data_IF_652752024009
#
_entry.id   IF_652752024009
#
_cell.length_a   1.000
_cell.length_b   1.000
_cell.length_c   1.000
_cell.angle_alpha   90.00
_cell.angle_beta   90.00
_cell.angle_gamma   90.00
#
_symmetry.space_group_name_H-M   'P 1'
#
loop_
_entity.id
_entity.type
_entity.pdbx_description
1 polymer ?
#
# COMPACT_ATOMS: atom_id res chain seq x y z
N UNK A 1 -13.80 24.73 67.65
CA UNK A 1 -13.47 24.65 69.10
C UNK A 1 -15.05 23.61 69.30
N UNK A 2 -15.49 22.37 70.16
CA UNK A 2 -16.49 21.80 70.38
C UNK A 2 -16.53 20.56 68.68
N UNK A 3 -16.05 19.60 68.82
CA UNK A 3 -16.41 18.12 69.72
C UNK A 3 -17.83 17.47 69.15
N UNK A 4 -18.06 16.57 68.98
CA UNK A 4 -16.96 14.78 69.28
C UNK A 4 -17.95 13.85 68.67
N UNK A 5 -17.32 12.86 68.91
CA UNK A 5 -17.38 11.02 68.81
C UNK A 5 -18.55 10.13 68.54
N UNK A 6 -19.05 9.81 67.69
CA UNK A 6 -18.84 8.24 67.87
C UNK A 6 -19.91 7.68 67.52
N UNK A 7 -20.73 6.63 67.17
CA UNK A 7 -20.12 5.10 66.82
C UNK A 7 -20.61 4.63 65.80
N UNK A 8 -19.94 2.87 65.38
CA UNK A 8 -20.34 1.99 64.26
C UNK A 8 -21.23 1.32 65.01
N UNK A 9 -21.50 0.25 64.21
CA UNK A 9 -21.16 -1.22 64.28
C UNK A 9 -20.95 -1.83 62.83
N UNK A 10 -20.30 -3.05 62.62
CA UNK A 10 -20.03 -4.12 62.52
C UNK A 10 -21.49 -4.61 61.10
N UNK A 11 -20.88 -4.96 60.28
CA UNK A 11 -19.97 -6.66 59.87
C UNK A 11 -19.72 -7.26 58.81
N UNK A 12 -18.39 -7.96 58.79
CA UNK A 12 -18.50 -8.97 57.79
C UNK A 12 -18.13 -8.83 55.99
N UNK A 13 -16.70 -8.87 55.92
CA UNK A 13 -15.75 -10.33 54.61
C UNK A 13 -16.75 -9.86 53.55
N UNK A 14 -16.05 -10.03 53.03
CA UNK A 14 -15.46 -11.01 51.46
C UNK A 14 -14.20 -10.32 50.88
N UNK A 15 -13.25 -11.15 51.30
CA UNK A 15 -11.41 -10.96 50.48
C UNK A 15 -12.09 -11.99 49.12
N UNK A 16 -11.20 -11.13 48.15
CA UNK A 16 -11.01 -11.45 47.03
C UNK A 16 -9.95 -10.64 45.78
N UNK A 17 -8.51 -10.82 45.83
CA UNK A 17 -8.36 -10.14 44.72
C UNK A 17 -8.23 -10.60 43.41
N UNK A 18 -9.06 -9.60 42.84
CA UNK A 18 -9.55 -9.95 41.22
C UNK A 18 -8.09 -9.95 40.78
N UNK A 19 -7.33 -10.93 40.53
CA UNK A 19 -5.66 -11.20 39.78
C UNK A 19 -6.89 -11.70 38.34
N UNK A 20 -7.45 -10.99 38.03
CA UNK A 20 -7.43 -10.91 36.70
C UNK A 20 -5.90 -10.78 35.75
N UNK A 21 -5.12 -11.48 35.02
CA UNK A 21 -3.60 -10.81 34.56
C UNK A 21 -4.53 -10.36 33.02
N UNK A 22 -4.20 -8.90 32.81
CA UNK A 22 -3.77 -8.13 32.42
C UNK A 22 -2.98 -8.58 31.17
N UNK A 23 -3.85 -8.60 29.86
CA UNK A 23 -3.03 -9.25 29.00
C UNK A 23 -2.14 -8.75 28.11
N UNK A 24 -0.85 -8.93 28.24
CA UNK A 24 0.12 -7.86 28.26
C UNK A 24 -0.19 -7.74 26.57
N UNK A 25 -0.78 -6.77 25.91
CA UNK A 25 -0.71 -6.19 24.64
C UNK A 25 0.86 -6.04 24.53
N UNK A 26 1.36 -6.73 23.80
CA UNK A 26 2.85 -6.59 23.46
C UNK A 26 2.71 -5.05 22.13
N UNK A 27 4.02 -4.79 21.74
CA UNK A 27 4.11 -3.47 21.33
C UNK A 27 3.32 -3.09 19.83
N UNK A 28 2.86 -2.20 19.82
CA UNK A 28 1.96 -2.42 18.25
C UNK A 28 2.37 -2.27 17.55
N UNK A 29 3.69 -2.34 17.22
CA UNK A 29 4.33 -2.77 16.05
C UNK A 29 4.63 -3.85 15.25
N UNK A 30 4.75 -5.44 16.42
CA UNK A 30 4.47 -6.62 15.94
C UNK A 30 3.46 -6.94 14.90
N UNK A 31 2.26 -6.52 15.19
CA UNK A 31 0.89 -7.11 14.24
C UNK A 31 1.05 -6.71 12.66
N UNK A 32 2.13 -5.41 12.53
CA UNK A 32 1.64 -5.03 10.86
C UNK A 32 3.18 -5.83 10.27
N UNK A 33 3.42 -6.69 10.45
CA UNK A 33 5.03 -7.47 9.50
C UNK A 33 4.52 -8.13 8.25
N UNK A 34 3.57 -8.66 8.04
CA UNK A 34 3.23 -8.77 7.26
C UNK A 34 2.46 -8.30 5.71
N UNK A 35 2.21 -6.93 6.10
CA UNK A 35 1.37 -6.04 5.17
C UNK A 35 2.15 -6.06 4.13
N UNK A 36 3.33 -6.48 3.81
CA UNK A 36 4.11 -5.72 2.33
C UNK A 36 3.93 -7.55 1.75
N UNK A 37 3.91 -8.75 2.07
CA UNK A 37 3.63 -9.55 1.49
C UNK A 37 2.15 -10.03 1.72
N UNK A 38 1.27 -9.58 2.09
CA UNK A 38 -0.11 -9.52 1.86
C UNK A 38 -0.88 -8.77 0.85
N UNK A 39 0.28 -7.33 0.59
CA UNK A 39 -0.23 -6.41 -0.38
C UNK A 39 0.60 -6.85 -1.53
N UNK A 40 1.61 -7.25 -1.91
CA UNK A 40 2.58 -7.99 -2.85
C UNK A 40 1.53 -9.03 -3.52
N UNK A 41 0.84 -9.65 -2.76
CA UNK A 41 -0.03 -11.23 -3.38
C UNK A 41 -1.49 -10.69 -3.92
N UNK A 42 -2.03 -9.77 -2.94
CA UNK A 42 -3.48 -9.25 -3.82
C UNK A 42 -3.36 -8.22 -4.76
N UNK A 43 -1.74 -7.71 -5.26
CA UNK A 43 -1.43 -6.61 -6.13
C UNK A 43 -1.49 -7.74 -7.61
N UNK A 44 -0.48 -8.95 -7.38
CA UNK A 44 -0.45 -9.74 -8.34
C UNK A 44 -2.08 -10.46 -8.80
N UNK A 45 -2.40 -10.72 -8.16
CA UNK A 45 -3.83 -11.36 -7.95
C UNK A 45 -5.12 -10.24 -9.13
N UNK A 46 -5.16 -8.83 -8.57
CA UNK A 46 -6.04 -8.39 -8.77
C UNK A 46 -5.22 -7.24 -10.20
N UNK A 47 -4.15 -7.11 -10.58
CA UNK A 47 -3.58 -6.71 -11.78
C UNK A 47 -3.18 -7.77 -12.78
N UNK A 48 -3.25 -8.79 -12.87
CA UNK A 48 -2.19 -9.86 -13.17
C UNK A 48 -1.49 -9.42 -14.52
N UNK A 49 -2.55 -8.54 -15.66
CA UNK A 49 -1.51 -8.26 -16.83
C UNK A 49 0.02 -7.26 -16.29
N UNK A 50 -0.70 -6.15 -15.48
CA UNK A 50 0.87 -5.90 -15.23
C UNK A 50 1.90 -6.93 -14.01
N UNK A 51 1.83 -7.81 -13.90
CA UNK A 51 2.94 -9.04 -13.72
C UNK A 51 3.43 -10.09 -14.39
N UNK A 52 2.63 -10.09 -15.76
CA UNK A 52 2.50 -10.54 -17.10
C UNK A 52 3.94 -10.23 -17.27
N UNK A 53 5.01 -11.08 -17.74
CA UNK A 53 6.58 -10.89 -18.57
C UNK A 53 6.15 -10.51 -20.03
N UNK A 54 6.79 -9.59 -20.05
CA UNK A 54 7.32 -9.37 -21.56
C UNK A 54 7.63 -10.28 -22.48
N UNK A 55 6.71 -11.16 -23.19
CA UNK A 55 6.95 -11.94 -24.46
C UNK A 55 6.72 -11.18 -25.85
N UNK A 56 6.64 -9.55 -25.95
CA UNK A 56 7.43 -8.66 -26.76
C UNK A 56 8.51 -8.26 -26.71
N UNK A 57 8.59 -7.97 -28.45
CA UNK A 57 9.66 -7.85 -28.50
C UNK A 57 10.71 -6.90 -27.72
N UNK A 58 12.37 -7.79 -27.65
CA UNK A 58 13.24 -6.84 -26.73
C UNK A 58 13.45 -5.48 -26.57
N UNK A 59 13.03 -4.04 -27.31
CA UNK A 59 13.22 -3.31 -27.43
C UNK A 59 11.96 -2.27 -25.95
N UNK A 60 10.72 -2.46 -26.57
CA UNK A 60 9.34 -1.78 -25.41
C UNK A 60 9.49 -2.11 -24.11
N UNK A 61 9.78 -3.47 -24.08
CA UNK A 61 9.81 -4.40 -22.96
C UNK A 61 10.78 -4.22 -21.86
N UNK A 62 11.75 -3.54 -22.47
CA UNK A 62 13.06 -2.91 -21.32
C UNK A 62 12.81 -2.27 -20.55
N UNK A 63 11.83 -1.22 -20.41
CA UNK A 63 11.38 0.10 -20.08
C UNK A 63 10.24 -0.23 -18.72
N UNK A 64 9.36 -1.45 -19.29
CA UNK A 64 8.03 -1.69 -18.68
C UNK A 64 8.37 -1.76 -16.90
N UNK A 65 7.65 -1.41 -15.97
CA UNK A 65 8.13 -1.54 -14.68
C UNK A 65 6.76 -1.43 -13.58
N UNK A 66 6.86 -1.38 -12.39
CA UNK A 66 5.92 -1.37 -11.54
C UNK A 66 6.19 -0.18 -10.80
N UNK A 67 5.45 1.02 -10.64
CA UNK A 67 6.53 2.34 -10.06
C UNK A 67 5.70 1.94 -8.56
N UNK A 68 6.84 1.48 -7.42
CA UNK A 68 6.62 1.97 -5.80
C UNK A 68 7.17 2.90 -5.74
N UNK A 69 5.41 3.44 -5.13
CA UNK A 69 5.63 5.56 -4.30
C UNK A 69 6.03 5.49 -2.92
N UNK A 70 7.50 6.23 -2.71
CA UNK A 70 6.92 6.13 -0.81
C UNK A 70 7.08 4.49 -0.65
N UNK A 71 8.28 4.23 -1.63
CA UNK A 71 8.70 2.62 -0.95
C UNK A 71 9.57 2.62 0.61
N UNK A 72 9.94 4.14 1.09
CA UNK A 72 10.26 3.55 1.87
C UNK A 72 12.09 3.09 2.29
N UNK A 73 11.84 1.62 3.19
CA UNK A 73 12.96 1.04 3.33
C UNK A 73 13.06 -0.04 2.12
N UNK A 74 12.11 -0.03 1.44
CA UNK A 74 12.06 -0.75 0.31
C UNK A 74 11.56 -2.24 0.59
N UNK A 75 11.04 -2.80 1.53
CA UNK A 75 10.66 -3.81 1.84
C UNK A 75 9.57 -4.70 0.80
N UNK A 76 8.55 -3.55 0.19
CA UNK A 76 7.33 -4.10 -1.26
C UNK A 76 8.20 -4.41 -2.08
N UNK A 77 9.12 -3.30 -1.99
CA UNK A 77 10.08 -3.57 -3.45
C UNK A 77 10.58 -4.58 -3.33
N UNK A 78 11.42 -4.98 -2.52
CA UNK A 78 12.19 -6.19 -2.62
C UNK A 78 11.48 -7.44 -2.58
N UNK A 79 10.03 -7.73 -2.18
CA UNK A 79 9.06 -8.83 -2.66
C UNK A 79 8.71 -8.36 -3.92
N UNK A 80 8.65 -7.46 -4.58
CA UNK A 80 8.06 -7.44 -5.81
C UNK A 80 9.26 -7.84 -7.30
N UNK A 81 10.70 -7.69 -6.67
CA UNK A 81 11.68 -7.97 -7.23
C UNK A 81 12.28 -9.26 -7.03
N UNK A 82 12.40 -9.54 -5.72
CA UNK A 82 12.98 -11.29 -5.71
C UNK A 82 11.85 -12.44 -5.13
N UNK A 83 11.03 -11.67 -5.04
CA UNK A 83 9.80 -13.15 -4.91
C UNK A 83 8.69 -13.31 -6.22
N UNK A 84 8.61 -12.09 -6.40
CA UNK A 84 7.27 -12.29 -7.44
C UNK A 84 8.20 -12.24 -9.37
N UNK A 85 9.88 -11.25 -8.80
CA UNK A 85 9.98 -11.33 -10.47
C UNK A 85 9.97 -10.33 -11.10
N UNK A 86 9.38 -9.27 -10.31
CA UNK A 86 8.85 -8.06 -11.34
C UNK A 86 10.25 -7.05 -11.44
N UNK A 87 10.05 -6.34 -12.20
CA UNK A 87 10.81 -4.62 -12.89
C UNK A 87 10.39 -3.92 -11.83
N UNK A 88 10.93 -3.23 -11.23
CA UNK A 88 10.39 -2.06 -9.94
C UNK A 88 11.18 -0.48 -9.79
N UNK A 89 10.61 0.09 -10.58
CA UNK A 89 11.48 1.50 -10.26
C UNK A 89 10.49 2.20 -8.60
N UNK A 90 11.42 2.40 -7.91
CA UNK A 90 11.19 2.70 -6.92
C UNK A 90 11.25 4.28 -6.41
N UNK A 91 10.51 4.94 -5.89
CA UNK A 91 10.41 6.30 -5.99
C UNK A 91 10.73 6.98 -4.49
N UNK A 92 11.58 7.15 -3.60
CA UNK A 92 11.57 7.89 -1.81
C UNK A 92 13.15 8.82 -2.08
N UNK A 93 12.36 9.62 -1.48
CA UNK A 93 13.27 10.51 -0.91
C UNK A 93 14.45 10.52 -0.09
N UNK A 94 14.58 9.03 0.48
CA UNK A 94 15.69 8.43 1.21
C UNK A 94 16.62 7.83 0.29
N UNK A 95 17.83 7.20 0.34
CA UNK A 95 17.96 5.94 -0.65
C UNK A 95 17.85 5.11 0.34
N UNK A 96 17.82 3.87 0.26
CA UNK A 96 17.50 2.91 0.49
C UNK A 96 18.47 1.74 0.05
N UNK A 97 18.80 0.90 0.72
CA UNK A 97 19.47 -0.64 0.45
C UNK A 97 18.45 -1.99 0.73
N UNK A 98 18.08 -2.20 -0.45
CA UNK A 98 17.09 -2.94 -0.77
C UNK A 98 17.40 -4.09 -1.17
N UNK A 99 18.65 -4.53 -1.06
CA UNK A 99 19.41 -6.23 -0.94
C UNK A 99 19.47 -6.39 0.81
N UNK A 100 20.17 -5.25 1.27
CA UNK A 100 19.86 -5.19 2.93
C UNK A 100 18.56 -5.37 3.40
N UNK A 101 18.18 -4.74 3.06
CA UNK A 101 16.21 -4.90 3.35
C UNK A 101 15.95 -6.19 2.75
N UNK A 102 15.87 -6.43 2.17
CA UNK A 102 15.73 -8.24 1.36
C UNK A 102 16.33 -8.68 2.54
N UNK A 103 17.63 -9.01 2.79
CA UNK A 103 18.40 -10.03 3.61
C UNK A 103 17.88 -10.00 5.21
N UNK A 104 17.33 -9.11 5.57
CA UNK A 104 17.03 -8.46 6.87
C UNK A 104 15.88 -8.43 7.25
N UNK A 105 14.81 -8.56 6.27
CA UNK A 105 13.32 -8.04 6.36
C UNK A 105 12.54 -9.31 5.58
N UNK A 106 12.83 -9.40 4.31
CA UNK A 106 12.24 -10.38 3.25
C UNK A 106 12.53 -12.14 3.84
N UNK A 107 13.70 -12.32 3.92
CA UNK A 107 14.42 -13.73 3.29
C UNK A 107 14.09 -14.47 4.74
N UNK A 108 14.12 -13.67 5.59
CA UNK A 108 14.13 -14.91 6.97
C UNK A 108 12.51 -15.12 7.46
N UNK A 109 11.39 -14.70 6.30
CA UNK A 109 10.12 -14.38 6.25
C UNK A 109 9.55 -15.48 5.51
N UNK A 110 10.65 -15.90 4.38
CA UNK A 110 10.45 -16.60 3.29
C UNK A 110 9.96 -18.19 3.47
N UNK A 111 9.66 -19.02 3.00
CA UNK A 111 9.81 -20.87 3.10
C UNK A 111 11.16 -21.13 3.21
N UNK A 112 11.23 -22.04 3.99
CA UNK A 112 12.82 -22.72 4.23
C UNK A 112 13.53 -23.21 3.08
N UNK A 113 12.56 -23.30 2.09
CA UNK A 113 12.90 -24.56 0.71
C UNK A 113 13.51 -22.79 -0.28
N UNK A 114 13.06 -22.27 -0.21
CA UNK A 114 13.69 -20.72 -0.78
C UNK A 114 14.63 -20.18 0.33
N UNK A 115 14.67 -20.09 0.95
CA UNK A 115 16.09 -19.66 1.91
C UNK A 115 17.18 -20.29 1.58
N UNK A 116 17.08 -21.52 1.68
CA UNK A 116 18.24 -22.62 1.44
C UNK A 116 18.59 -22.22 -0.03
N UNK A 117 16.90 -22.33 -1.05
CA UNK A 117 17.68 -22.13 -2.42
C UNK A 117 18.75 -20.17 -2.85
N UNK A 118 18.42 -19.30 -2.03
CA UNK A 118 19.02 -18.26 -1.89
C UNK A 118 20.54 -18.61 -1.18
N UNK A 119 20.87 -19.19 -0.38
CA UNK A 119 21.48 -19.58 0.44
C UNK A 119 22.77 -20.43 -0.91
N UNK A 120 22.69 -21.39 -1.30
CA UNK A 120 23.02 -21.99 -2.53
C UNK A 120 23.41 -21.60 -3.39
N UNK A 121 22.75 -20.48 -4.08
CA UNK A 121 23.26 -19.33 -5.14
C UNK A 121 24.30 -18.26 -4.42
N UNK A 122 24.30 -18.26 -3.32
CA UNK A 122 25.15 -17.37 -2.75
C UNK A 122 26.74 -18.04 -2.53
N UNK A 123 26.70 -19.31 -2.03
CA UNK A 123 27.82 -20.20 -1.91
C UNK A 123 28.63 -20.25 -3.17
N UNK A 124 28.28 -20.02 -4.66
CA UNK A 124 28.45 -19.78 -6.18
C UNK A 124 28.28 -18.46 -6.04
N UNK A 125 28.32 -17.52 -5.44
CA UNK A 125 27.66 -16.14 -5.82
C UNK A 125 27.69 -15.32 -5.00
N UNK A 126 28.68 -14.57 -3.84
CA UNK A 126 28.09 -14.03 -2.70
C UNK A 126 27.18 -12.79 -3.07
N UNK A 127 27.59 -12.28 -4.09
CA UNK A 127 26.51 -10.74 -4.66
C UNK A 127 25.57 -11.20 -5.22
N UNK A 128 25.18 -12.41 -5.46
CA UNK A 128 23.99 -12.63 -6.07
C UNK A 128 22.31 -12.30 -5.64
N UNK A 129 22.60 -11.58 -4.12
CA UNK A 129 21.25 -10.99 -4.12
C UNK A 129 20.96 -9.45 -4.66
N UNK A 130 22.54 -8.94 -4.23
CA UNK A 130 22.69 -7.41 -4.50
C UNK A 130 22.84 -7.21 -6.58
N UNK A 131 23.08 -8.67 -7.16
CA UNK A 131 23.36 -8.30 -8.47
C UNK A 131 21.65 -8.56 -8.86
N UNK A 132 20.71 -9.61 -8.28
CA UNK A 132 19.62 -9.52 -8.52
C UNK A 132 18.87 -8.52 -8.14
N UNK A 133 18.65 -7.63 -7.34
CA UNK A 133 18.16 -6.58 -7.33
C UNK A 133 18.54 -5.17 -8.09
N UNK A 134 19.73 -5.33 -8.44
CA UNK A 134 20.65 -4.18 -9.58
C UNK A 134 19.55 -4.59 -11.31
N UNK A 135 19.56 -5.34 -10.80
CA UNK A 135 18.96 -5.98 -12.29
C UNK A 135 17.66 -5.93 -12.68
N UNK A 136 16.77 -5.70 -11.50
CA UNK A 136 15.19 -5.75 -11.28
C UNK A 136 14.96 -4.11 -11.12
N UNK A 137 15.81 -3.54 -9.94
CA UNK A 137 15.13 -2.00 -9.13
C UNK A 137 16.14 -0.98 -9.57
N UNK A 138 15.11 0.12 -9.51
CA UNK A 138 15.79 1.52 -10.19
C UNK A 138 15.45 2.08 -9.08
N UNK A 139 16.16 3.13 -8.05
CA UNK A 139 15.67 4.02 -7.36
C UNK A 139 15.89 5.40 -8.24
N UNK A 140 14.59 6.10 -7.97
CA UNK A 140 15.23 7.09 -8.09
C UNK A 140 14.63 8.16 -6.40
N UNK A 141 15.80 8.58 -6.36
CA UNK A 141 16.04 9.04 -4.75
C UNK A 141 15.50 10.68 -4.63
N UNK A 142 14.00 10.92 -4.92
CA UNK A 142 13.56 12.30 -4.96
C UNK A 142 11.71 12.19 -4.09
N UNK A 143 11.10 12.96 -4.37
CA UNK A 143 9.93 13.16 -3.97
C UNK A 143 9.24 12.98 -4.71
N UNK A 144 7.74 12.43 -4.40
CA UNK A 144 6.53 12.33 -5.89
C UNK A 144 5.53 13.11 -5.27
N UNK A 145 5.37 14.24 -5.93
CA UNK A 145 4.05 15.14 -5.59
C UNK A 145 4.29 16.17 -6.98
N UNK A 146 3.40 16.99 -7.32
CA UNK A 146 2.86 17.83 -8.48
C UNK A 146 4.12 18.23 -9.06
N UNK A 147 4.96 19.04 -8.20
CA UNK A 147 6.20 19.77 -8.70
C UNK A 147 7.15 18.79 -9.15
N UNK A 148 7.29 17.84 -8.63
CA UNK A 148 8.21 16.90 -9.03
C UNK A 148 7.84 15.76 -10.17
N UNK A 149 6.53 15.61 -10.60
CA UNK A 149 6.21 15.06 -11.64
C UNK A 149 5.75 16.07 -12.81
N UNK A 150 6.09 17.59 -12.74
CA UNK A 150 6.25 18.22 -13.86
C UNK A 150 7.43 18.97 -14.21
N UNK A 151 8.53 18.83 -13.76
CA UNK A 151 9.59 19.64 -13.43
C UNK A 151 10.92 18.61 -13.72
N UNK A 152 10.88 17.22 -12.73
CA UNK A 152 11.82 15.87 -13.59
C UNK A 152 11.45 14.99 -15.05
N UNK A 153 12.13 14.92 -15.74
CA UNK A 153 11.85 14.31 -17.26
C UNK A 153 12.03 12.71 -16.27
N UNK A 154 12.90 12.12 -15.38
CA UNK A 154 13.23 10.65 -14.80
C UNK A 154 11.87 10.04 -14.24
N UNK A 155 11.38 11.03 -13.66
CA UNK A 155 9.66 10.52 -13.08
C UNK A 155 8.93 10.14 -13.96
N UNK A 156 8.71 11.62 -14.88
CA UNK A 156 7.25 11.42 -16.01
C UNK A 156 8.01 10.45 -16.88
N UNK A 157 9.12 9.72 -17.57
CA UNK A 157 9.53 8.37 -17.72
C UNK A 157 8.77 7.41 -16.99
N UNK A 158 9.48 7.63 -15.84
CA UNK A 158 9.23 6.19 -14.43
C UNK A 158 7.34 6.63 -14.42
N UNK A 159 6.82 7.73 -14.72
CA UNK A 159 4.99 7.00 -14.62
C UNK A 159 4.80 6.60 -16.13
N UNK A 160 5.24 7.40 -16.99
CA UNK A 160 4.82 6.98 -18.42
C UNK A 160 5.02 5.13 -18.87
N UNK A 161 5.97 4.70 -18.18
CA UNK A 161 6.42 3.41 -18.69
C UNK A 161 5.60 2.55 -17.83
N UNK A 162 5.02 2.64 -16.50
CA UNK A 162 4.56 2.05 -15.41
C UNK A 162 3.66 0.86 -15.77
N UNK A 163 3.55 0.01 -16.01
CA UNK A 163 2.53 -0.86 -15.73
C UNK A 163 1.64 -1.28 -14.47
N UNK A 164 1.74 -0.05 -12.95
CA UNK A 164 1.25 0.17 -12.31
C UNK A 164 1.79 0.69 -11.36
N UNK A 165 1.05 2.03 -11.01
CA UNK A 165 1.47 2.81 -9.64
C UNK A 165 0.80 2.59 -8.57
N UNK A 166 1.93 1.98 -7.30
CA UNK A 166 1.50 1.42 -5.98
C UNK A 166 2.32 2.40 -5.34
N UNK A 167 1.22 2.73 -3.95
CA UNK A 167 1.76 3.14 -2.92
C UNK A 167 0.93 2.51 -1.66
N UNK A 168 1.61 1.53 -0.65
CA UNK A 168 1.45 1.66 0.68
C UNK A 168 1.76 2.52 1.39
N UNK A 169 1.16 2.82 2.36
CA UNK A 169 1.11 3.88 3.24
C UNK A 169 1.92 5.13 2.94
N UNK A 170 1.68 5.82 1.58
CA UNK A 170 2.59 6.97 0.79
C UNK A 170 2.69 8.03 1.26
N UNK A 171 3.08 8.00 2.64
CA UNK A 171 2.76 9.63 3.18
C UNK A 171 3.07 10.70 2.39
N UNK A 172 2.04 11.95 1.97
CA UNK A 172 2.95 12.89 1.48
C UNK A 172 2.86 12.81 -0.04
N UNK A 173 2.42 11.15 -0.60
CA UNK A 173 2.33 11.39 -2.02
C UNK A 173 1.37 10.82 -2.20
N UNK A 174 0.37 10.26 -1.50
CA UNK A 174 -1.29 9.68 -1.66
C UNK A 174 -1.89 10.33 -2.83
N UNK A 175 -2.16 11.47 -2.74
CA UNK A 175 -3.10 11.96 -4.08
C UNK A 175 -2.44 12.55 -4.87
N UNK A 176 -0.89 12.75 -5.08
CA UNK A 176 -0.21 12.57 -6.57
C UNK A 176 -0.42 11.48 -7.02
N UNK A 177 0.10 10.50 -6.40
CA UNK A 177 -0.31 9.32 -7.15
C UNK A 177 -0.92 9.25 -8.00
N UNK A 178 -2.77 9.53 -7.39
CA UNK A 178 -4.06 9.21 -7.49
C UNK A 178 -3.84 10.53 -8.98
N UNK A 179 -3.30 11.58 -8.51
CA UNK A 179 -3.80 11.99 -10.13
C UNK A 179 -2.95 12.00 -10.86
N UNK A 180 -1.42 11.77 -11.13
CA UNK A 180 -0.54 11.39 -11.81
C UNK A 180 -1.22 9.97 -12.82
N UNK A 181 -1.78 9.21 -12.10
CA UNK A 181 -2.30 8.05 -12.26
C UNK A 181 -3.85 8.12 -13.61
N UNK A 182 -4.47 9.14 -12.79
CA UNK A 182 -5.68 9.98 -13.96
C UNK A 182 -4.87 10.72 -15.18
N UNK A 183 -3.93 11.65 -14.94
CA UNK A 183 -3.25 12.01 -15.88
C UNK A 183 -2.40 11.34 -17.03
N UNK A 184 -2.05 10.10 -16.85
CA UNK A 184 -1.17 9.19 -17.64
C UNK A 184 -2.06 7.85 -17.83
N UNK A 185 -3.22 7.79 -17.56
CA UNK A 185 -4.47 6.93 -17.62
C UNK A 185 -3.39 5.46 -17.21
N UNK A 186 -2.93 5.12 -16.09
CA UNK A 186 -2.73 4.40 -15.55
C UNK A 186 -3.42 3.89 -14.26
N UNK A 187 -2.88 2.23 -14.50
CA UNK A 187 -4.04 1.71 -13.60
C UNK A 187 -2.87 1.83 -11.91
N UNK A 188 -3.77 2.41 -10.80
CA UNK A 188 -2.95 2.48 -9.54
C UNK A 188 -3.62 1.59 -8.40
N UNK A 189 -3.39 1.64 -7.25
CA UNK A 189 -3.49 1.06 -5.84
C UNK A 189 -2.29 2.08 -5.03
N UNK A 190 -3.50 2.71 -4.26
CA UNK A 190 -2.75 3.62 -3.08
C UNK A 190 -3.64 2.86 -1.31
N UNK A 191 -2.75 2.76 -1.09
CA UNK A 191 -3.22 2.43 0.93
C UNK A 191 -2.89 3.51 1.56
N UNK A 192 -4.17 4.96 1.58
CA UNK A 192 -3.97 5.97 2.60
C UNK A 192 -3.88 5.86 3.71
N UNK A 193 -3.49 6.43 4.81
CA UNK A 193 -2.49 6.37 5.87
C UNK A 193 -2.67 7.90 6.60
N UNK A 194 -2.18 8.55 6.31
CA UNK A 194 -2.02 10.20 7.21
C UNK A 194 -2.53 11.20 6.80
N UNK A 195 -3.71 12.05 6.98
CA UNK A 195 -4.54 12.93 5.96
C UNK A 195 -3.82 13.86 5.81
N UNK A 196 -2.83 14.50 7.04
CA UNK A 196 -1.95 15.98 6.85
C UNK A 196 -2.81 17.22 6.92
N UNK A 197 -3.59 17.74 7.65
CA UNK A 197 -4.91 18.83 7.09
C UNK A 197 -3.88 19.80 7.29
N UNK A 198 -2.93 20.39 7.92
CA UNK A 198 -2.46 21.17 7.83
C UNK A 198 -1.42 21.65 6.93
N UNK A 199 -0.90 20.43 6.14
CA UNK A 199 -0.42 20.43 5.04
C UNK A 199 -0.78 20.33 3.91
N UNK A 200 -2.12 20.19 3.67
CA UNK A 200 -3.30 19.98 3.31
C UNK A 200 -4.86 21.02 3.48
N UNK A 201 -4.18 22.18 3.72
CA UNK A 201 -5.54 22.65 3.89
C UNK A 201 -6.90 23.19 2.98
N UNK A 202 -6.89 23.07 2.04
CA UNK A 202 -7.63 23.31 0.48
C UNK A 202 -8.36 21.58 0.36
N UNK A 203 -8.27 20.45 1.16
CA UNK A 203 -9.00 19.38 0.70
C UNK A 203 -10.01 19.43 1.34
N UNK A 204 -11.56 19.67 0.13
CA UNK A 204 -12.57 19.37 0.64
C UNK A 204 -13.43 18.12 0.30
N UNK A 205 -14.65 17.93 1.19
CA UNK A 205 -14.96 16.46 0.31
C UNK A 205 -16.53 16.53 0.58
N UNK A 206 -16.99 16.32 0.16
CA UNK A 206 -18.93 15.84 0.77
C UNK A 206 -19.27 14.58 0.96
N UNK A 207 -19.14 14.85 2.55
CA UNK A 207 -19.20 13.20 2.09
C UNK A 207 -21.33 12.60 2.76
N UNK A 208 -21.90 13.06 1.91
CA UNK A 208 -23.73 13.05 2.49
C UNK A 208 -24.11 13.70 0.57
N UNK A 209 -25.00 12.70 -0.29
CA UNK A 209 -25.08 13.33 -1.84
C UNK A 209 -25.34 15.35 -1.63
N UNK A 210 -26.34 15.52 -0.71
CA UNK A 210 -26.70 16.87 -0.26
C UNK A 210 -25.97 17.76 0.59
N UNK A 211 -24.68 17.00 1.35
CA UNK A 211 -24.32 17.37 2.30
C UNK A 211 -23.43 18.97 2.24
N UNK A 212 -23.03 19.55 2.85
CA UNK A 212 -21.93 20.62 3.09
C UNK A 212 -20.48 19.80 2.62
N UNK A 213 -19.68 20.93 1.60
CA UNK A 213 -18.18 20.40 1.47
C UNK A 213 -17.50 20.88 2.75
N UNK A 214 -16.92 19.95 3.20
CA UNK A 214 -15.95 19.91 4.97
C UNK A 214 -15.04 20.09 4.41
N UNK A 215 -14.13 20.26 5.27
CA UNK A 215 -12.54 19.95 5.04
C UNK A 215 -11.96 18.27 5.52
N UNK A 216 -11.47 18.00 4.72
CA UNK A 216 -10.40 16.45 5.01
C UNK A 216 -9.85 16.91 6.33
N UNK A 217 -10.50 15.98 7.51
CA UNK A 217 -9.24 15.93 8.53
C UNK A 217 -9.33 14.26 9.02
N UNK A 218 -10.13 13.46 8.63
CA UNK A 218 -10.05 12.04 8.80
C UNK A 218 -9.51 11.19 8.06
N UNK A 219 -9.47 9.90 8.24
CA UNK A 219 -8.85 8.96 7.19
C UNK A 219 -10.10 8.51 6.44
N UNK A 220 -11.48 8.53 6.68
CA UNK A 220 -12.38 8.21 6.48
C UNK A 220 -12.79 9.48 5.16
N UNK A 221 -12.47 10.66 5.88
CA UNK A 221 -13.26 11.65 4.52
C UNK A 221 -11.51 11.59 3.60
N UNK A 222 -10.47 11.53 3.82
CA UNK A 222 -9.78 10.76 2.67
C UNK A 222 -9.44 10.62 2.07
N UNK A 223 -10.37 9.20 2.36
CA UNK A 223 -10.40 8.06 1.18
C UNK A 223 -11.45 8.08 0.55
N UNK A 224 -12.63 9.09 1.03
CA UNK A 224 -14.15 9.74 0.33
C UNK A 224 -13.36 10.79 -0.93
N UNK A 225 -12.53 11.81 -0.48
CA UNK A 225 -11.66 12.69 -1.44
C UNK A 225 -10.99 11.82 -2.21
N UNK A 226 -11.07 11.06 -1.82
CA UNK A 226 -9.68 10.57 -3.18
C UNK A 226 -11.02 9.40 -4.41
N UNK A 227 -11.81 8.97 -3.42
CA UNK A 227 -13.00 8.33 -4.18
C UNK A 227 -13.71 9.24 -5.44
N UNK A 228 -14.20 10.44 -4.68
CA UNK A 228 -14.79 11.34 -5.61
C UNK A 228 -13.74 12.16 -6.94
N UNK A 229 -12.70 11.78 -7.12
CA UNK A 229 -12.11 12.30 -7.92
C UNK A 229 -12.34 11.62 -9.26
N UNK A 230 -12.61 10.32 -9.35
CA UNK A 230 -13.49 9.46 -10.64
C UNK A 230 -14.35 8.72 -10.36
N UNK A 231 -15.71 8.27 -10.88
CA UNK A 231 -16.64 7.66 -10.48
C UNK A 231 -16.20 5.70 -10.91
N UNK A 232 -14.88 5.78 -11.30
CA UNK A 232 -14.56 3.86 -11.90
C UNK A 232 -13.05 4.08 -10.58
N UNK A 233 -12.77 4.40 -9.65
CA UNK A 233 -11.85 4.44 -8.53
C UNK A 233 -13.05 3.22 -7.50
N UNK A 234 -12.51 2.49 -6.65
CA UNK A 234 -13.06 1.40 -6.51
C UNK A 234 -12.30 1.34 -4.79
N UNK A 235 -12.87 1.13 -3.95
CA UNK A 235 -12.39 0.38 -2.99
C UNK A 235 -12.25 -0.46 -2.05
N UNK A 236 -11.22 -0.85 -1.98
CA UNK A 236 -11.19 -2.30 -0.90
C UNK A 236 -10.78 -2.45 0.24
N UNK A 237 -11.08 -3.86 0.87
CA UNK A 237 -10.13 -3.89 2.01
C UNK A 237 -8.98 -4.98 2.07
N UNK A 238 -7.91 -4.86 2.49
CA UNK A 238 -6.59 -5.57 2.33
C UNK A 238 -5.99 -6.69 3.24
N UNK A 239 -6.42 -7.89 3.45
CA UNK A 239 -5.84 -8.93 4.43
C UNK A 239 -4.79 -8.92 5.21
N UNK A 240 -4.19 -7.67 6.16
CA UNK A 240 -3.53 -7.09 7.10
C UNK A 240 -4.37 -6.31 7.98
N UNK A 241 -3.82 -6.26 9.40
CA UNK A 241 -4.28 -5.31 10.42
C UNK A 241 -3.67 -3.29 10.16
N UNK A 242 -4.14 -2.51 10.64
CA UNK A 242 -4.36 -1.20 10.53
C UNK A 242 -4.75 -0.75 9.54
N UNK A 243 -4.42 0.05 9.05
CA UNK A 243 -4.56 1.10 7.55
C UNK A 243 -5.21 0.04 6.51
N UNK A 244 -5.97 -0.52 6.10
CA UNK A 244 -5.78 -1.94 5.23
C UNK A 244 -6.88 -1.24 4.28
N UNK A 245 -7.78 -0.04 4.22
CA UNK A 245 -8.19 0.16 2.90
C UNK A 245 -7.46 0.76 1.76
N UNK A 246 -7.05 0.52 0.47
CA UNK A 246 -6.86 0.39 -0.59
C UNK A 246 -7.45 1.03 -1.46
N UNK A 247 -7.25 2.14 -2.37
CA UNK A 247 -8.06 2.99 -3.04
C UNK A 247 -7.39 2.41 -4.98
N UNK A 248 -8.24 1.84 -5.27
CA UNK A 248 -7.49 1.65 -6.65
C UNK A 248 -8.05 1.93 -7.86
N UNK A 249 -7.51 1.98 -9.53
CA UNK A 249 -8.39 2.22 -10.23
C UNK A 249 -7.70 0.96 -11.41
N UNK A 250 -8.41 0.68 -12.63
CA UNK A 250 -7.72 -0.58 -13.48
C UNK A 250 -7.54 0.62 -14.99
N UNK A 251 -7.35 1.69 -14.89
CA UNK A 251 -7.40 2.21 -16.36
C UNK A 251 -7.78 2.34 -17.01
N UNK A 252 -9.03 1.43 -16.85
CA UNK A 252 -9.99 1.16 -18.38
C UNK A 252 -11.46 1.32 -17.58
N UNK A 253 -12.02 2.81 -17.90
CA UNK A 253 -13.42 3.06 -17.09
C UNK A 253 -14.13 3.96 -18.55
N UNK A 254 -13.92 4.27 -19.66
CA UNK A 254 -14.75 4.76 -20.48
C UNK A 254 -15.86 3.92 -20.62
N UNK A 255 -16.40 2.45 -20.47
CA UNK A 255 -17.26 1.72 -21.05
C UNK A 255 -18.08 0.67 -20.23
N UNK A 256 -18.83 1.17 -19.46
CA UNK A 256 -19.47 0.69 -18.72
C UNK A 256 -20.62 1.67 -18.07
N UNK A 257 -21.14 1.76 -18.97
CA UNK A 257 -22.91 2.78 -18.94
C UNK A 257 -23.69 1.38 -20.16
N UNK A 258 -23.62 0.34 -20.03
CA UNK A 258 -25.20 -0.18 -20.72
C UNK A 258 -25.25 -1.11 -19.30
N UNK A 259 -26.73 -1.45 -19.24
CA UNK A 259 -27.12 -2.75 -18.27
C UNK A 259 -27.00 -3.53 -19.00
N UNK A 260 -26.10 -4.73 -18.57
CA UNK A 260 -26.30 -6.42 -19.37
C UNK A 260 -27.71 -6.72 -19.84
N UNK A 261 -28.36 -6.11 -20.60
CA UNK A 261 -29.72 -7.37 -21.20
C UNK A 261 -29.48 -8.61 -20.74
N UNK A 262 -30.01 -9.30 -20.02
CA UNK A 262 -30.15 -10.72 -19.70
C UNK A 262 -31.09 -11.55 -21.00
N UNK A 263 -30.53 -12.30 -22.01
CA UNK A 263 -31.12 -13.20 -22.87
C UNK A 263 -32.37 -13.86 -21.86
N UNK A 264 -33.39 -13.65 -22.16
CA UNK A 264 -35.20 -14.08 -21.96
C UNK A 264 -34.30 -15.75 -22.56
N UNK A 265 -34.36 -16.61 -22.15
CA UNK A 265 -34.39 -17.98 -22.75
C UNK A 265 -35.66 -18.17 -23.26
N UNK A 266 -35.83 -18.30 -24.34
CA UNK A 266 -36.58 -18.83 -25.52
C UNK A 266 -37.15 -20.45 -25.05
N UNK A 267 -38.32 -20.60 -24.28
CA UNK A 267 -38.53 -22.07 -23.70
C UNK A 267 -39.70 -22.15 -24.90
N UNK A 268 -39.54 -23.23 -26.08
CA UNK A 268 -40.52 -23.54 -26.50
C UNK A 268 -40.94 -25.55 -25.89
N UNK A 269 -41.69 -25.02 -25.36
CA UNK A 269 -42.75 -26.61 -25.56
C UNK A 269 -44.27 -26.19 -24.64
#
# INVERSE_FOLDING_TARGET
>A
MDDGQATAPSDRDNDAPDNIPKKKTGPHGARNQHRHIHFAKWLQQRFPMSFQESHLKKQDDAMRHILDIAGGKGELTARLSMCLQQRVVMVDPRQADIANCFDTQVLPRLPNKWQKRIEDQRADNPDFVRQKVEERVRQLVTTFDDRTLVEDAEIQEAVQNATLLIGLHADGATEAIVDAALQYQKPFVVVPCCVFPSFFPDRTVVMEPDGPSIHVRTHEQFCQFLLQKHPGFRMEILPFEGRNVAILWDGVSQHLSQPRNVPVADGNL
#
